data_IF_205206949494
#
_entry.id   IF_205206949494
#
_cell.length_a   1.000
_cell.length_b   1.000
_cell.length_c   1.000
_cell.angle_alpha   90.00
_cell.angle_beta   90.00
_cell.angle_gamma   90.00
#
_symmetry.space_group_name_H-M   'P 1'
#
loop_
_entity.id
_entity.type
_entity.pdbx_description
1 polymer ?
#
# COMPACT_ATOMS: atom_id res chain seq x y z
N UNK A 1 -5.29 -15.84 9.99
CA UNK A 1 -4.39 -15.15 10.90
C UNK A 1 -3.29 -14.26 9.72
N UNK A 2 -2.59 -13.97 9.97
CA UNK A 2 -1.59 -13.37 9.12
C UNK A 2 0.34 -13.16 9.15
N UNK A 3 0.99 -13.45 8.42
CA UNK A 3 2.53 -13.02 9.10
C UNK A 3 2.96 -11.65 9.08
N UNK A 4 3.84 -11.52 9.58
CA UNK A 4 4.38 -9.74 10.08
C UNK A 4 4.53 -9.57 8.37
N UNK A 5 4.37 -9.54 7.26
CA UNK A 5 4.89 -9.38 5.70
C UNK A 5 3.35 -9.04 5.10
N UNK A 6 2.35 -8.98 5.70
CA UNK A 6 0.97 -8.64 5.30
C UNK A 6 0.41 -9.70 4.00
N UNK A 7 0.90 -10.71 4.73
CA UNK A 7 0.30 -12.46 3.93
C UNK A 7 -0.25 -12.78 4.73
N UNK A 8 -1.46 -13.45 4.28
CA UNK A 8 -2.60 -13.85 4.43
C UNK A 8 -1.99 -15.69 4.92
N UNK A 9 -1.79 -16.32 6.20
CA UNK A 9 -1.51 -17.66 6.27
C UNK A 9 -2.23 -18.67 6.67
N UNK A 10 -3.59 -18.22 7.43
CA UNK A 10 -4.53 -19.86 7.67
C UNK A 10 -5.79 -18.85 6.77
N UNK A 11 -6.43 -19.91 5.72
CA UNK A 11 -7.81 -19.20 5.59
C UNK A 11 -8.81 -20.29 6.28
N UNK A 12 -10.37 -20.06 6.53
CA UNK A 12 -11.25 -21.01 6.39
C UNK A 12 -10.98 -22.22 5.10
N UNK A 13 -11.18 -23.72 5.92
CA UNK A 13 -11.07 -24.64 5.05
C UNK A 13 -12.47 -25.34 4.46
N UNK A 14 -12.71 -25.94 3.03
CA UNK A 14 -14.18 -25.93 2.77
C UNK A 14 -15.33 -26.26 3.54
N UNK A 15 -14.94 -27.05 4.52
CA UNK A 15 -15.67 -28.07 5.75
C UNK A 15 -16.42 -26.79 7.00
N UNK A 16 -15.79 -25.88 6.92
CA UNK A 16 -16.16 -25.17 7.74
C UNK A 16 -15.81 -23.30 7.39
N UNK A 17 -16.33 -22.69 5.80
CA UNK A 17 -15.87 -21.35 5.58
C UNK A 17 -17.64 -20.95 5.48
N UNK A 18 -18.34 -21.63 6.26
CA UNK A 18 -19.62 -21.68 6.12
C UNK A 18 -20.42 -21.46 7.72
N UNK A 19 -19.64 -21.72 8.19
CA UNK A 19 -19.90 -21.81 9.57
C UNK A 19 -20.81 -20.64 10.07
N UNK A 20 -22.01 -20.97 10.72
CA UNK A 20 -22.80 -19.78 11.78
C UNK A 20 -22.78 -18.98 12.28
N UNK A 21 -21.48 -18.85 13.09
CA UNK A 21 -20.80 -17.72 13.73
C UNK A 21 -20.15 -16.74 12.40
N UNK A 22 -19.82 -17.08 11.43
CA UNK A 22 -19.03 -16.45 10.57
C UNK A 22 -17.63 -16.37 10.95
N UNK A 23 -16.93 -15.45 10.01
CA UNK A 23 -15.36 -15.42 9.93
C UNK A 23 -14.93 -14.15 9.87
N UNK A 24 -13.71 -13.54 10.98
CA UNK A 24 -13.06 -12.04 10.67
C UNK A 24 -11.42 -12.52 10.89
N UNK A 25 -11.41 -11.16 9.97
CA UNK A 25 -9.82 -10.74 9.79
C UNK A 25 -9.19 -10.11 10.61
N UNK A 26 -8.35 -10.56 11.43
CA UNK A 26 -7.15 -9.18 12.22
C UNK A 26 -5.89 -9.42 10.79
N UNK A 27 -5.99 -7.83 10.00
CA UNK A 27 -4.81 -7.70 9.21
C UNK A 27 -4.08 -6.70 10.04
N UNK A 28 -2.86 -6.51 9.55
CA UNK A 28 -1.35 -5.30 9.57
C UNK A 28 -1.12 -5.09 8.42
N UNK A 29 -1.24 -3.08 8.47
CA UNK A 29 -0.77 -2.56 7.92
C UNK A 29 1.07 -1.96 8.69
N UNK A 30 1.10 -2.32 9.78
CA UNK A 30 2.17 -1.75 10.45
C UNK A 30 2.63 -2.87 11.81
N UNK A 31 3.67 -3.36 12.01
CA UNK A 31 4.01 -3.78 13.57
C UNK A 31 4.92 -3.64 14.27
N UNK A 32 4.42 -3.55 15.25
CA UNK A 32 5.68 -3.42 16.20
C UNK A 32 6.89 -4.54 16.89
N UNK A 33 7.94 -4.05 16.75
CA UNK A 33 9.15 -5.37 17.11
C UNK A 33 9.52 -5.95 16.09
N UNK A 34 9.78 -7.37 16.29
CA UNK A 34 10.93 -8.00 15.41
C UNK A 34 9.31 -8.33 14.12
N UNK A 35 10.19 -8.37 12.80
CA UNK A 35 11.66 -7.44 12.27
C UNK A 35 11.61 -6.41 12.83
N UNK A 36 10.92 -5.45 12.81
CA UNK A 36 11.32 -4.03 12.68
C UNK A 36 10.04 -3.50 12.80
N UNK A 37 9.86 -1.91 13.33
CA UNK A 37 8.73 -1.45 13.54
C UNK A 37 8.84 -0.22 12.14
N UNK A 38 7.43 -0.25 11.67
CA UNK A 38 7.54 0.98 10.37
C UNK A 38 6.81 1.64 10.37
N UNK A 39 6.40 2.86 11.55
CA UNK A 39 5.54 3.43 11.84
C UNK A 39 6.15 4.72 11.31
N UNK A 40 6.88 5.05 10.19
CA UNK A 40 7.56 6.43 9.71
C UNK A 40 7.36 6.35 8.23
N UNK A 41 7.46 5.32 7.90
CA UNK A 41 7.20 5.27 6.55
C UNK A 41 6.04 4.11 5.89
N UNK A 42 5.29 4.66 5.01
CA UNK A 42 4.20 4.01 4.28
C UNK A 42 5.01 2.60 3.22
N UNK A 43 4.58 1.19 3.72
CA UNK A 43 5.56 0.57 2.84
C UNK A 43 4.58 -0.76 2.54
N UNK A 44 2.94 -0.12 2.39
CA UNK A 44 1.65 -1.38 2.59
C UNK A 44 1.30 -0.85 0.96
N UNK A 45 1.82 -2.07 -0.20
CA UNK A 45 1.14 -2.00 -1.67
C UNK A 45 -0.09 -1.84 -1.66
N UNK A 46 -1.26 -1.60 -2.36
CA UNK A 46 -2.34 -1.88 -2.38
C UNK A 46 -2.91 -2.97 -3.04
N UNK A 47 -2.06 -2.97 -3.96
CA UNK A 47 -2.05 -4.50 -4.22
C UNK A 47 -1.73 -5.91 -3.77
N UNK A 48 -1.12 -5.46 -2.50
CA UNK A 48 -1.00 -6.24 -1.84
C UNK A 48 -2.59 -6.61 -0.99
N UNK A 49 -3.13 -5.44 -0.36
CA UNK A 49 -3.97 -5.60 0.48
C UNK A 49 -5.13 -5.82 -0.50
N UNK A 50 -5.22 -5.76 -1.72
CA UNK A 50 -6.04 -6.01 -2.81
C UNK A 50 -6.20 -7.52 -2.59
N UNK A 51 -5.04 -8.51 -3.06
CA UNK A 51 -4.88 -9.54 -3.33
C UNK A 51 -5.27 -10.72 -1.99
N UNK A 52 -4.42 -9.78 -0.70
CA UNK A 52 -5.17 -11.14 0.57
C UNK A 52 -6.57 -10.63 0.89
N UNK A 53 -7.29 -9.46 1.41
CA UNK A 53 -8.30 -9.43 0.78
C UNK A 53 -9.66 -9.57 0.15
N UNK A 54 -9.18 -9.79 -0.81
CA UNK A 54 -10.37 -10.87 -1.80
C UNK A 54 -9.82 -12.32 -2.02
N UNK A 55 -8.79 -12.51 -1.41
CA UNK A 55 -8.52 -14.08 -0.75
C UNK A 55 -9.25 -14.61 0.31
N UNK A 56 -9.28 -13.77 1.26
CA UNK A 56 -9.84 -13.51 2.42
C UNK A 56 -11.48 -14.05 2.10
N UNK A 57 -11.73 -12.81 1.94
CA UNK A 57 -13.35 -12.78 1.25
C UNK A 57 -13.82 -14.13 0.61
N UNK A 58 -13.19 -14.68 -0.30
CA UNK A 58 -13.73 -15.61 -1.13
C UNK A 58 -13.60 -17.03 -0.61
N UNK A 59 -12.65 -16.58 0.49
CA UNK A 59 -12.80 -17.95 1.72
C UNK A 59 -13.98 -17.93 2.55
N UNK A 60 -14.28 -16.95 2.41
CA UNK A 60 -15.59 -16.95 3.89
C UNK A 60 -15.17 -15.71 4.60
N UNK A 61 -14.02 -15.12 4.76
CA UNK A 61 -14.11 -13.75 5.61
C UNK A 61 -14.72 -12.92 5.50
N UNK A 62 -16.27 -12.75 5.80
CA UNK A 62 -16.52 -11.48 5.51
C UNK A 62 -17.69 -10.66 6.52
N UNK A 63 -17.80 -11.15 7.75
CA UNK A 63 -18.09 -10.65 8.75
C UNK A 63 -17.61 -9.63 9.27
N UNK A 64 -16.12 -9.60 9.58
CA UNK A 64 -15.20 -8.70 10.65
C UNK A 64 -14.11 -8.41 9.59
N UNK A 65 -14.00 -7.19 9.14
CA UNK A 65 -12.69 -7.10 9.09
C UNK A 65 -11.91 -5.84 10.04
N UNK A 66 -10.62 -6.02 10.82
CA UNK A 66 -10.01 -5.17 11.69
C UNK A 66 -8.90 -5.05 11.12
N UNK A 67 -8.23 -3.68 11.21
CA UNK A 67 -6.68 -3.92 10.29
C UNK A 67 -5.97 -2.98 11.65
N UNK A 68 -4.77 -3.23 12.18
CA UNK A 68 -4.29 -2.35 13.12
C UNK A 68 -2.87 -1.59 12.05
N UNK A 69 -3.12 -0.58 12.01
CA UNK A 69 -2.61 0.60 11.21
C UNK A 69 -1.38 0.96 12.39
N UNK A 70 -1.18 0.89 13.15
CA UNK A 70 0.36 1.83 13.57
C UNK A 70 -0.32 3.35 14.03
N UNK A 71 0.34 4.13 13.16
CA UNK A 71 -0.35 5.52 13.12
C UNK A 71 -1.05 5.53 12.33
N UNK A 72 -1.92 6.42 12.00
CA UNK A 72 -3.02 7.01 11.09
C UNK A 72 -1.87 7.58 10.25
N UNK A 73 -0.81 8.67 10.31
CA UNK A 73 0.00 8.75 9.41
C UNK A 73 1.40 8.24 8.89
N UNK A 74 1.84 7.20 8.30
CA UNK A 74 1.27 7.83 6.55
C UNK A 74 0.58 7.19 6.26
N UNK A 75 -0.62 6.19 6.76
CA UNK A 75 -1.06 5.39 6.19
C UNK A 75 -2.70 5.52 5.78
N UNK A 76 -2.93 6.62 5.46
CA UNK A 76 -4.03 7.24 4.96
C UNK A 76 -4.67 6.59 3.90
N UNK A 77 -3.99 6.02 2.98
CA UNK A 77 -4.29 6.03 1.44
C UNK A 77 -4.74 4.46 1.44
N UNK A 78 -3.81 3.53 2.38
CA UNK A 78 -4.50 1.81 2.41
C UNK A 78 -5.81 1.67 3.70
N UNK A 79 -5.43 2.77 4.31
CA UNK A 79 -6.82 2.50 5.59
C UNK A 79 -7.85 2.87 4.50
N UNK A 80 -8.06 4.22 3.83
CA UNK A 80 -9.12 4.06 3.32
C UNK A 80 -9.61 2.98 1.96
N UNK A 81 -8.65 2.82 1.33
CA UNK A 81 -8.60 1.48 0.44
C UNK A 81 -9.22 0.24 0.81
N UNK A 82 -8.91 -0.41 2.23
CA UNK A 82 -9.21 -1.08 3.15
C UNK A 82 -10.64 -1.17 3.75
N UNK A 83 -10.89 0.55 3.79
CA UNK A 83 -12.44 0.11 4.90
C UNK A 83 -13.53 0.40 3.24
N UNK A 84 -12.91 1.01 1.90
CA UNK A 84 -13.47 1.28 0.90
C UNK A 84 -13.81 -0.02 0.54
N UNK A 85 -12.98 -1.15 -0.05
CA UNK A 85 -12.98 -2.04 -0.22
C UNK A 85 -13.78 -3.29 0.98
N UNK A 86 -14.13 -2.60 2.25
CA UNK A 86 -14.38 -3.84 3.28
C UNK A 86 -16.54 -3.85 2.86
N UNK A 87 -16.42 -2.33 2.37
CA UNK A 87 -17.91 -1.29 2.46
C UNK A 87 -18.44 -1.77 1.02
N UNK A 88 -17.58 -2.09 -0.23
CA UNK A 88 -18.02 -2.26 -1.38
C UNK A 88 -17.15 -3.05 -2.40
N UNK A 89 -16.98 -4.58 -1.55
CA UNK A 89 -16.13 -5.59 -2.06
C UNK A 89 -16.84 -5.94 -3.61
N UNK A 90 -17.81 -5.64 -4.10
CA UNK A 90 -18.32 -5.80 -5.55
C UNK A 90 -17.49 -4.80 -6.89
N UNK A 91 -17.12 -3.98 -5.70
CA UNK A 91 -16.58 -2.78 -6.62
C UNK A 91 -14.62 -2.78 -6.34
N UNK A 92 -14.20 -3.50 -5.50
CA UNK A 92 -13.15 -3.04 -5.14
C UNK A 92 -12.22 -4.79 -5.11
N UNK A 93 -12.81 -5.32 -4.70
CA UNK A 93 -12.63 -6.54 -4.94
C UNK A 93 -12.29 -7.82 -5.90
N UNK A 94 -12.60 -8.62 -5.78
CA UNK A 94 -11.83 -10.16 -6.72
C UNK A 94 -12.29 -9.91 -8.29
N UNK A 95 -13.25 -9.34 -8.24
CA UNK A 95 -13.82 -8.90 -10.19
C UNK A 95 -13.02 -7.38 -10.53
N UNK A 96 -12.24 -7.02 -9.88
CA UNK A 96 -11.74 -5.91 -10.20
C UNK A 96 -10.16 -5.78 -10.47
N UNK A 97 -9.20 -6.35 -10.88
CA UNK A 97 -7.82 -6.74 -11.02
C UNK A 97 -6.93 -5.33 -11.11
N UNK A 98 -7.82 -4.23 -11.55
CA UNK A 98 -7.01 -2.93 -11.20
C UNK A 98 -7.55 -2.04 -10.15
N UNK A 99 -8.43 -2.35 -9.34
CA UNK A 99 -9.20 -1.77 -8.65
C UNK A 99 -8.03 -0.80 -7.48
N UNK A 100 -6.67 -1.53 -6.91
CA UNK A 100 -5.67 -0.71 -6.25
C UNK A 100 -5.10 0.50 -7.36
N UNK A 101 -4.82 0.37 -8.42
CA UNK A 101 -4.31 1.19 -9.67
C UNK A 101 -5.44 2.61 -9.31
N UNK A 102 -6.70 1.58 -9.80
CA UNK A 102 -7.88 3.11 -9.89
C UNK A 102 -7.96 4.09 -8.83
N UNK A 103 -7.62 2.84 -7.40
CA UNK A 103 -7.82 3.78 -5.92
C UNK A 103 -6.70 4.63 -6.08
N UNK A 104 -5.55 4.43 -6.15
CA UNK A 104 -4.37 5.14 -5.99
C UNK A 104 -4.44 6.66 -6.94
N UNK A 105 -5.11 6.16 -8.21
CA UNK A 105 -5.18 7.52 -8.73
C UNK A 105 -6.48 8.26 -8.72
N UNK A 106 -7.92 7.60 -7.89
CA UNK A 106 -8.84 8.77 -7.15
C UNK A 106 -8.65 9.09 -6.14
N UNK A 107 -7.48 8.73 -5.41
CA UNK A 107 -7.19 9.14 -4.34
C UNK A 107 -6.31 10.15 -4.22
N UNK A 108 -5.24 9.84 -5.11
CA UNK A 108 -4.58 11.63 -5.50
C UNK A 108 -5.28 12.17 -6.11
N UNK A 109 -6.84 12.03 -7.10
CA UNK A 109 -7.08 13.22 -7.49
C UNK A 109 -8.14 13.72 -6.46
N UNK A 110 -8.21 12.99 -5.46
CA UNK A 110 -8.97 13.42 -4.32
C UNK A 110 -8.33 14.85 -3.37
N UNK A 111 -7.19 14.59 -3.36
CA UNK A 111 -6.55 15.22 -2.85
C UNK A 111 -5.60 16.42 -3.58
N UNK A 112 -5.37 16.60 -4.72
CA UNK A 112 -4.88 17.29 -5.30
C UNK A 112 -5.28 17.72 -6.68
N UNK A 113 -6.29 17.55 -7.32
CA UNK A 113 -7.71 17.93 -8.31
C UNK A 113 -7.64 18.64 -8.62
N UNK A 114 -7.80 19.96 -7.50
CA UNK A 114 -8.01 20.97 -7.35
C UNK A 114 -6.69 21.67 -7.54
N UNK A 115 -5.42 20.97 -7.79
CA UNK A 115 -4.88 22.12 -7.45
C UNK A 115 -3.24 21.90 -9.15
N UNK A 116 -3.64 20.64 -9.19
CA UNK A 116 -3.05 20.55 -10.67
C UNK A 116 -4.47 19.57 -11.68
N UNK A 117 -3.80 19.35 -13.26
CA UNK A 117 -4.40 18.53 -14.37
C UNK A 117 -4.25 17.66 -14.27
N UNK A 118 -5.17 16.46 -14.71
CA UNK A 118 -5.06 15.19 -15.00
C UNK A 118 -4.10 14.57 -15.06
N UNK A 119 -2.80 15.16 -15.91
CA UNK A 119 -1.18 14.96 -16.19
C UNK A 119 -0.38 14.86 -15.12
N UNK A 120 -1.16 15.65 -13.85
CA UNK A 120 0.16 15.85 -12.41
C UNK A 120 -0.83 14.72 -11.97
N UNK A 121 -2.12 14.55 -11.88
CA UNK A 121 -2.51 13.61 -11.24
C UNK A 121 -1.52 11.92 -11.61
N UNK A 122 -1.76 12.12 -12.56
CA UNK A 122 -0.92 10.93 -12.87
C UNK A 122 0.69 11.21 -12.59
N UNK A 123 1.05 11.89 -13.17
CA UNK A 123 2.41 11.91 -12.10
C UNK A 123 2.85 11.63 -11.44
N UNK A 124 1.53 12.29 -9.92
CA UNK A 124 1.89 12.02 -8.58
C UNK A 124 1.53 10.74 -8.34
N UNK A 125 0.80 10.38 -9.14
CA UNK A 125 0.45 8.62 -8.34
C UNK A 125 1.03 7.46 -9.59
N UNK A 126 1.71 7.72 -10.10
CA UNK A 126 3.17 7.10 -10.69
C UNK A 126 4.04 7.38 -9.30
N UNK A 127 4.62 8.47 -8.87
CA UNK A 127 5.40 8.85 -7.99
C UNK A 127 5.43 7.98 -6.78
N UNK A 128 3.93 7.96 -6.29
CA UNK A 128 3.35 6.95 -4.75
C UNK A 128 3.43 5.36 -5.43
N UNK A 129 3.16 5.34 -6.71
CA UNK A 129 3.59 3.71 -6.75
C UNK A 129 4.29 3.11 -6.66
N UNK A 130 5.02 4.05 -7.13
CA UNK A 130 6.50 3.80 -7.87
C UNK A 130 7.59 3.80 -5.76
N UNK A 131 7.27 4.91 -5.00
CA UNK A 131 7.58 4.72 -3.70
C UNK A 131 7.25 3.61 -3.14
N UNK A 132 5.89 3.27 -2.88
CA UNK A 132 5.69 2.22 -2.22
C UNK A 132 5.87 1.28 -3.13
N UNK A 133 6.15 0.93 -4.41
CA UNK A 133 6.77 -0.64 -5.07
C UNK A 133 8.55 -0.88 -4.44
N UNK A 134 9.23 0.46 -3.80
CA UNK A 134 10.24 0.34 -3.39
C UNK A 134 10.04 0.02 -2.29
N UNK A 135 9.86 0.58 -1.67
CA UNK A 135 9.76 0.36 -0.06
C UNK A 135 9.05 -0.80 0.57
N UNK A 136 7.99 -1.45 -0.26
CA UNK A 136 7.30 -2.63 -0.44
C UNK A 136 8.37 -4.29 -0.45
N UNK A 137 9.18 -3.62 -1.54
CA UNK A 137 9.83 -4.61 -2.08
C UNK A 137 11.23 -5.15 -1.49
N UNK A 138 11.69 -4.16 -0.56
CA UNK A 138 12.68 -4.51 1.08
C UNK A 138 12.06 -3.20 1.61
N UNK A 139 11.40 -3.42 3.42
CA UNK A 139 11.26 -2.79 4.31
C UNK A 139 12.44 -1.95 4.61
N UNK A 140 12.08 -0.63 4.29
CA UNK A 140 13.79 0.59 4.75
C UNK A 140 14.61 -0.11 5.89
N UNK A 141 13.30 -0.31 7.19
CA UNK A 141 14.50 -0.50 8.76
C UNK A 141 15.64 -1.17 8.79
N UNK A 142 15.13 -2.73 7.85
CA UNK A 142 15.83 -3.93 7.67
C UNK A 142 17.12 -3.61 6.27
N UNK A 143 16.96 -3.24 5.68
CA UNK A 143 17.92 -2.69 4.75
C UNK A 143 20.06 -2.54 5.16
N UNK A 144 20.22 -3.23 5.03
CA UNK A 144 21.84 -3.05 5.29
C UNK A 144 22.88 -2.82 3.88
N UNK A 145 24.43 -2.72 4.49
CA UNK A 145 25.20 -3.03 3.24
C UNK A 145 24.90 -4.22 2.45
N UNK A 146 24.44 -5.55 3.26
CA UNK A 146 24.51 -6.52 1.95
C UNK A 146 23.54 -7.04 1.15
N UNK A 147 22.39 -6.28 1.22
CA UNK A 147 20.81 -6.17 1.05
C UNK A 147 20.66 -6.23 -0.66
N UNK A 148 21.80 -5.04 -1.15
CA UNK A 148 21.62 -5.39 -2.68
C UNK A 148 22.90 -5.59 -3.29
N UNK A 149 22.98 -6.36 -4.18
CA UNK A 149 24.19 -6.84 -4.35
C UNK A 149 24.85 -6.00 -5.41
N UNK A 150 26.02 -5.43 -5.74
CA UNK A 150 26.88 -4.54 -5.97
C UNK A 150 27.59 -4.57 -7.11
N UNK A 151 27.88 -5.81 -7.32
CA UNK A 151 28.35 -6.38 -8.71
C UNK A 151 27.48 -7.15 -9.30
N UNK A 152 26.54 -8.64 -8.87
CA UNK A 152 25.97 -9.23 -9.88
C UNK A 152 24.24 -8.33 -10.35
N UNK A 153 23.72 -8.03 -11.65
CA UNK A 153 23.14 -7.79 -12.41
C UNK A 153 22.85 -5.82 -11.85
N UNK A 154 23.75 -5.68 -11.45
CA UNK A 154 24.25 -4.08 -10.94
C UNK A 154 22.61 -3.92 -10.38
N UNK A 155 22.27 -4.49 -9.51
CA UNK A 155 21.19 -4.38 -8.63
C UNK A 155 21.29 -3.24 -7.88
N UNK A 156 22.34 -2.93 -6.88
CA UNK A 156 22.40 -1.96 -6.06
C UNK A 156 22.32 -0.88 -6.83
N UNK A 157 22.79 -0.23 -7.90
CA UNK A 157 22.93 0.68 -8.54
C UNK A 157 21.56 0.95 -9.79
N UNK A 158 20.88 0.03 -9.73
CA UNK A 158 19.65 -0.13 -10.07
C UNK A 158 18.51 0.59 -9.49
N UNK A 159 18.22 -0.09 -7.98
CA UNK A 159 17.98 0.32 -7.07
C UNK A 159 18.23 1.95 -6.53
N UNK A 160 19.51 2.22 -6.46
CA UNK A 160 19.60 3.78 -6.19
C UNK A 160 19.51 4.55 -7.23
N UNK A 161 19.31 4.14 -8.83
CA UNK A 161 18.53 4.60 -9.97
C UNK A 161 17.31 5.13 -10.15
N UNK A 162 16.53 4.19 -9.37
CA UNK A 162 14.99 4.18 -9.84
C UNK A 162 14.82 5.28 -8.19
N UNK A 163 15.39 4.91 -7.03
CA UNK A 163 15.19 5.83 -6.14
C UNK A 163 15.14 6.99 -6.18
N UNK A 164 16.51 7.45 -7.32
CA UNK A 164 16.65 9.02 -7.26
C UNK A 164 15.85 9.18 -8.27
N UNK A 165 14.94 8.58 -9.18
CA UNK A 165 14.44 8.95 -9.81
C UNK A 165 12.87 9.57 -9.41
N UNK A 166 12.54 8.89 -8.22
CA UNK A 166 11.22 8.76 -7.73
C UNK A 166 11.35 10.51 -7.34
N UNK A 167 12.44 10.64 -5.99
CA UNK A 167 13.07 11.80 -5.84
C UNK A 167 13.35 13.04 -7.00
N UNK A 168 13.81 13.03 -7.51
CA UNK A 168 13.87 14.09 -8.90
C UNK A 168 12.23 14.27 -9.12
N UNK A 169 11.07 13.23 -9.50
CA UNK A 169 10.37 13.44 -10.16
C UNK A 169 9.41 14.20 -8.71
N UNK A 170 9.21 13.96 -7.58
CA UNK A 170 8.77 14.79 -6.46
C UNK A 170 9.07 15.95 -6.37
N UNK A 171 10.64 16.44 -5.95
CA UNK A 171 11.04 17.43 -5.89
C UNK A 171 10.40 18.74 -7.15
N UNK A 172 10.19 17.88 -8.25
CA UNK A 172 9.81 18.66 -9.10
C UNK A 172 8.48 19.25 -9.11
N UNK A 173 7.23 18.20 -8.72
CA UNK A 173 5.51 18.63 -8.08
C UNK A 173 5.81 19.57 -7.24
N UNK A 174 6.96 19.50 -6.02
CA UNK A 174 6.70 20.39 -4.92
C UNK A 174 6.98 21.72 -5.37
N UNK A 175 7.48 21.59 -6.59
CA UNK A 175 7.20 23.44 -7.46
C UNK A 175 6.76 23.96 -7.97
N UNK A 176 5.96 22.79 -8.50
CA UNK A 176 4.81 23.08 -9.24
C UNK A 176 3.43 23.07 -8.63
N UNK A 177 3.57 22.90 -7.35
CA UNK A 177 1.93 22.79 -6.46
C UNK A 177 2.02 24.14 -5.50
N UNK A 178 0.74 24.45 -5.84
CA UNK A 178 0.57 25.86 -4.66
C UNK A 178 0.74 25.74 -3.43
N UNK A 179 1.67 26.47 -2.80
CA UNK A 179 1.58 26.39 -0.83
C UNK A 179 1.13 25.66 -0.47
N UNK A 180 -0.52 25.77 -0.77
CA UNK A 180 -1.81 25.21 -0.05
C UNK A 180 -1.50 23.62 0.16
N UNK A 181 -0.96 23.38 -1.06
CA UNK A 181 -1.21 22.03 -1.62
C UNK A 181 0.32 21.82 -0.85
N UNK A 182 1.60 21.81 -0.62
CA UNK A 182 2.72 21.83 -0.52
C UNK A 182 2.66 20.75 1.11
N UNK A 183 1.81 21.36 1.96
CA UNK A 183 2.04 20.65 3.32
C UNK A 183 1.54 19.16 3.26
N UNK A 184 0.32 18.59 1.81
CA UNK A 184 -0.41 17.84 2.41
C UNK A 184 0.68 16.98 0.70
N UNK A 185 1.53 17.17 0.09
CA UNK A 185 2.56 16.53 -0.33
C UNK A 185 3.67 16.40 0.01
N UNK A 186 4.22 17.19 0.67
CA UNK A 186 5.30 16.99 1.61
C UNK A 186 5.16 15.49 2.97
N UNK A 187 3.73 15.26 3.00
CA UNK A 187 3.81 13.99 3.48
C UNK A 187 3.74 12.40 3.17
#
# INVERSE_FOLDING_TARGET
SEDNYGNVRTLPTEANKNRESGWGMYYHFDYNGAPASYQWVQTMQLQKVWEQMSMAYDYGIRDIWIVNVGDLKPMEMPISYFLDMAWDFDRWGTSHIESAEEYEKAWIGQQFGNYTDEKGIEDITSIVSRYLKLNGSKKPEIVTDSTYNLTNYNEAARVLQNAGAIIRDAEKYKEILPEEAQAAYYQ
#
